data_IF_333144929321
#
_entry.id   IF_333144929321
#
_cell.length_a   1.000
_cell.length_b   1.000
_cell.length_c   1.000
_cell.angle_alpha   90.00
_cell.angle_beta   90.00
_cell.angle_gamma   90.00
#
_symmetry.space_group_name_H-M   'P 1'
#
loop_
_entity.id
_entity.type
_entity.pdbx_description
1 polymer ?
#
# COMPACT_ATOMS: atom_id res chain seq x y z
N UNK A 1 18.46 16.34 -53.04
CA UNK A 1 17.31 15.59 -52.25
C UNK A 1 17.36 15.73 -50.74
N UNK A 2 16.62 16.94 -50.31
CA UNK A 2 16.11 17.05 -49.05
C UNK A 2 14.65 17.28 -48.46
N UNK A 3 14.65 16.16 -47.89
CA UNK A 3 13.12 15.91 -47.15
C UNK A 3 12.82 16.00 -45.82
N UNK A 4 13.72 17.24 -45.06
CA UNK A 4 13.53 17.24 -43.58
C UNK A 4 12.47 17.99 -43.44
N UNK A 5 11.92 17.11 -42.22
CA UNK A 5 11.57 17.97 -40.85
C UNK A 5 10.53 18.59 -40.29
N UNK A 6 9.36 18.35 -41.09
CA UNK A 6 7.53 18.91 -40.60
C UNK A 6 7.06 17.91 -40.03
N UNK A 7 7.39 16.53 -39.73
CA UNK A 7 6.16 15.48 -39.11
C UNK A 7 6.54 15.69 -37.37
N UNK A 8 7.19 16.30 -36.95
CA UNK A 8 6.99 16.53 -35.19
C UNK A 8 6.21 17.31 -34.79
N UNK A 9 6.00 18.71 -35.27
CA UNK A 9 5.49 19.62 -35.05
C UNK A 9 3.62 19.27 -34.33
N UNK A 10 2.88 18.69 -35.91
CA UNK A 10 1.81 18.09 -35.36
C UNK A 10 1.84 16.84 -34.71
N UNK A 11 2.62 16.29 -33.90
CA UNK A 11 2.23 14.93 -33.16
C UNK A 11 2.75 15.79 -31.30
N UNK A 12 3.03 16.26 -31.83
CA UNK A 12 3.34 17.37 -30.07
C UNK A 12 2.11 18.16 -29.46
N UNK A 13 1.28 18.66 -30.71
CA UNK A 13 -0.14 19.31 -30.57
C UNK A 13 -1.21 18.18 -29.99
N UNK A 14 -1.07 17.13 -30.66
CA UNK A 14 -1.88 15.65 -30.07
C UNK A 14 -1.54 15.29 -28.82
N UNK A 15 -0.24 15.24 -28.10
CA UNK A 15 0.56 14.84 -26.98
C UNK A 15 -0.11 15.88 -26.07
N UNK A 16 -0.09 16.91 -26.20
CA UNK A 16 -0.29 18.13 -25.20
C UNK A 16 -1.91 18.35 -24.93
N UNK A 17 -2.53 18.05 -26.56
CA UNK A 17 -4.01 18.50 -26.50
C UNK A 17 -4.71 17.07 -25.31
N UNK A 18 -4.43 15.79 -25.55
CA UNK A 18 -4.83 14.65 -25.16
C UNK A 18 -4.38 14.69 -23.60
N UNK A 19 -3.52 15.14 -23.36
CA UNK A 19 -3.05 15.17 -21.90
C UNK A 19 -3.79 16.60 -20.76
N UNK A 20 -4.04 17.50 -21.41
CA UNK A 20 -4.98 18.43 -21.17
C UNK A 20 -6.16 18.22 -20.64
N UNK A 21 -6.78 17.38 -21.91
CA UNK A 21 -8.26 17.23 -21.32
C UNK A 21 -7.58 16.05 -20.06
N UNK A 22 -7.15 15.04 -20.16
CA UNK A 22 -7.37 14.11 -19.18
C UNK A 22 -6.79 14.99 -17.88
N UNK A 23 -6.25 15.66 -17.84
CA UNK A 23 -5.94 16.69 -16.74
C UNK A 23 -7.48 17.39 -16.21
N UNK A 24 -8.42 17.64 -17.01
CA UNK A 24 -9.32 18.43 -16.68
C UNK A 24 -10.14 17.64 -16.64
N UNK A 25 -10.47 15.98 -16.82
CA UNK A 25 -11.13 15.45 -16.18
C UNK A 25 -11.17 15.25 -15.30
N UNK A 26 -9.24 14.53 -14.49
CA UNK A 26 -9.06 14.02 -13.50
C UNK A 26 -9.64 15.38 -12.19
N UNK A 27 -9.28 16.78 -12.38
CA UNK A 27 -9.27 17.65 -11.92
C UNK A 27 -11.15 17.89 -11.58
N UNK A 28 -11.85 18.05 -13.07
CA UNK A 28 -13.45 17.48 -12.95
C UNK A 28 -13.97 16.95 -11.74
N UNK A 29 -13.20 15.92 -11.82
CA UNK A 29 -13.65 14.59 -10.90
C UNK A 29 -13.39 14.70 -9.51
N UNK A 30 -12.39 15.09 -9.08
CA UNK A 30 -11.85 15.53 -7.75
C UNK A 30 -12.61 16.81 -7.00
N UNK A 31 -13.23 17.75 -8.22
CA UNK A 31 -13.80 18.78 -7.75
C UNK A 31 -15.47 18.31 -7.20
N UNK A 32 -15.87 17.69 -8.41
CA UNK A 32 -17.59 16.96 -7.75
C UNK A 32 -17.17 16.04 -6.41
N UNK A 33 -15.99 15.24 -6.53
CA UNK A 33 -16.16 14.49 -5.06
C UNK A 33 -16.21 15.11 -3.96
N UNK A 34 -15.19 16.40 -4.05
CA UNK A 34 -14.98 17.22 -2.70
C UNK A 34 -16.13 18.04 -2.86
N UNK A 35 -17.16 18.27 -3.80
CA UNK A 35 -18.81 18.74 -3.73
C UNK A 35 -19.66 17.39 -2.97
N UNK A 36 -19.39 16.35 -3.45
CA UNK A 36 -20.62 15.34 -2.60
C UNK A 36 -20.07 14.85 -1.30
N UNK A 37 -18.59 15.17 -0.91
CA UNK A 37 -18.14 15.16 0.71
C UNK A 37 -18.79 16.23 1.35
N UNK A 38 -19.19 17.57 0.80
CA UNK A 38 -19.25 18.18 1.51
C UNK A 38 -21.03 18.42 1.88
N UNK A 39 -21.57 18.04 0.93
CA UNK A 39 -22.87 17.36 1.09
C UNK A 39 -23.53 16.41 2.14
N UNK A 40 -22.22 15.61 2.05
CA UNK A 40 -22.47 14.33 3.36
C UNK A 40 -21.53 14.90 4.52
N UNK A 41 -21.06 16.09 4.56
CA UNK A 41 -20.48 16.87 5.85
C UNK A 41 -21.80 16.91 6.51
N UNK A 42 -22.55 16.18 8.01
CA UNK A 42 -23.30 16.94 8.80
C UNK A 42 -23.17 18.44 8.86
N UNK A 43 -24.41 19.05 8.73
CA UNK A 43 -24.40 20.40 9.02
C UNK A 43 -23.95 20.33 10.75
N UNK A 44 -22.80 21.34 10.78
CA UNK A 44 -22.95 21.70 12.42
C UNK A 44 -24.56 21.96 13.10
N UNK A 45 -24.15 20.67 13.76
CA UNK A 45 -25.96 20.83 14.46
C UNK A 45 -25.49 22.23 14.94
N UNK A 46 -27.18 23.20 14.49
CA UNK A 46 -27.57 23.80 15.13
C UNK A 46 -27.39 24.23 16.81
N UNK A 47 -26.37 24.82 17.96
CA UNK A 47 -26.34 24.54 18.93
C UNK A 47 -27.50 24.41 19.64
N UNK A 48 -27.59 23.19 20.05
CA UNK A 48 -29.00 22.53 20.46
C UNK A 48 -28.92 22.65 21.72
N UNK A 49 -29.97 23.32 22.28
CA UNK A 49 -30.06 23.12 23.88
C UNK A 49 -29.70 22.06 24.52
N UNK A 50 -29.16 22.12 25.97
CA UNK A 50 -28.50 20.60 26.27
C UNK A 50 -29.66 19.75 27.12
N UNK A 51 -31.18 19.77 26.31
CA UNK A 51 -32.35 19.03 26.74
C UNK A 51 -32.76 18.05 25.36
N UNK A 52 -31.91 18.22 24.25
CA UNK A 52 -31.85 17.38 23.14
C UNK A 52 -30.91 16.63 22.76
N UNK A 53 -30.43 16.14 23.70
CA UNK A 53 -29.31 14.69 23.57
C UNK A 53 -30.38 13.30 23.71
N UNK A 54 -30.77 13.10 22.63
CA UNK A 54 -31.36 12.22 22.49
C UNK A 54 -30.48 10.90 22.67
N UNK A 55 -30.95 10.21 23.35
CA UNK A 55 -29.87 9.26 23.70
C UNK A 55 -29.96 8.14 23.18
N UNK A 56 -29.15 8.08 21.89
CA UNK A 56 -28.83 7.24 21.11
C UNK A 56 -28.42 6.10 22.35
N UNK A 57 -29.07 5.03 22.11
CA UNK A 57 -28.76 3.53 22.73
C UNK A 57 -28.04 2.91 21.96
N UNK A 58 -26.67 2.42 22.55
CA UNK A 58 -25.41 2.28 22.40
C UNK A 58 -25.94 1.20 22.07
N UNK A 59 -25.81 0.90 20.62
CA UNK A 59 -25.95 -0.76 19.54
C UNK A 59 -24.84 -1.45 20.39
N UNK A 60 -24.80 -2.32 20.72
CA UNK A 60 -23.94 -3.28 21.23
C UNK A 60 -23.54 -4.17 20.39
N UNK A 61 -22.01 -3.36 19.50
CA UNK A 61 -21.21 -4.10 18.30
C UNK A 61 -20.83 -5.45 18.59
N UNK A 62 -21.62 -6.56 18.46
CA UNK A 62 -21.13 -8.00 18.60
C UNK A 62 -19.54 -7.95 17.88
N UNK A 63 -18.49 -8.01 18.56
CA UNK A 63 -17.54 -8.05 17.85
C UNK A 63 -17.05 -9.52 17.56
N UNK A 64 -16.45 -8.96 16.21
CA UNK A 64 -16.42 -11.08 15.15
C UNK A 64 -15.12 -11.01 15.11
N UNK A 65 -14.34 -11.68 16.09
CA UNK A 65 -12.82 -11.85 15.91
C UNK A 65 -12.26 -12.48 14.21
N UNK A 66 -12.99 -13.32 13.87
CA UNK A 66 -12.76 -13.90 12.71
C UNK A 66 -13.37 -13.53 11.77
N UNK A 67 -14.14 -12.71 11.49
CA UNK A 67 -14.18 -11.52 10.26
C UNK A 67 -12.66 -10.07 10.75
N UNK A 68 -12.36 -9.84 11.54
CA UNK A 68 -11.44 -8.92 11.57
C UNK A 68 -10.01 -9.41 11.28
N UNK A 69 -9.67 -11.27 11.65
CA UNK A 69 -8.62 -11.87 11.63
C UNK A 69 -8.68 -12.23 9.50
N UNK A 70 -10.09 -12.44 9.19
CA UNK A 70 -9.76 -12.86 7.77
C UNK A 70 -10.19 -11.66 6.60
N UNK A 71 -10.54 -10.44 7.45
CA UNK A 71 -10.08 -9.18 7.02
C UNK A 71 -8.14 -8.61 6.56
N UNK A 72 -7.78 -9.10 8.38
CA UNK A 72 -6.32 -8.98 8.10
C UNK A 72 -5.58 -9.78 6.96
N UNK A 73 -5.86 -10.72 7.05
CA UNK A 73 -5.35 -12.14 5.93
C UNK A 73 -5.54 -11.66 4.95
N UNK A 74 -6.48 -11.08 4.19
CA UNK A 74 -6.83 -10.68 3.05
C UNK A 74 -6.08 -9.10 2.64
N UNK A 75 -5.80 -8.44 3.65
CA UNK A 75 -4.86 -7.27 3.62
C UNK A 75 -3.38 -7.40 3.04
N UNK A 76 -3.28 -9.11 4.11
CA UNK A 76 -1.83 -9.42 3.79
C UNK A 76 -1.62 -9.87 2.47
N UNK A 77 -2.52 -10.70 1.49
CA UNK A 77 -2.71 -11.71 0.38
C UNK A 77 -2.64 -10.25 -0.49
N UNK A 78 -3.45 -9.10 -0.65
CA UNK A 78 -2.94 -8.48 -1.47
C UNK A 78 -1.54 -7.40 -1.60
N UNK A 79 -0.58 -7.21 0.00
CA UNK A 79 0.33 -6.62 -0.19
C UNK A 79 1.39 -7.54 -0.82
N UNK A 80 1.56 -8.92 -0.39
CA UNK A 80 2.11 -9.77 -1.35
C UNK A 80 1.90 -9.92 -2.87
N UNK A 81 0.80 -9.63 -3.29
CA UNK A 81 0.38 -9.80 -4.32
C UNK A 81 1.16 -8.55 -5.36
N UNK A 82 1.22 -7.92 -4.65
CA UNK A 82 1.57 -6.29 -5.17
C UNK A 82 3.52 -5.89 -4.87
N UNK A 83 4.01 -6.98 -4.20
CA UNK A 83 5.56 -7.86 -4.22
C UNK A 83 5.69 -8.04 -5.41
N UNK A 84 4.83 -9.30 -5.65
CA UNK A 84 5.14 -10.00 -7.09
C UNK A 84 5.11 -9.33 -8.19
N UNK A 85 3.88 -8.44 -8.25
CA UNK A 85 4.28 -7.45 -9.39
C UNK A 85 4.81 -6.42 -9.58
N UNK A 86 5.94 -5.71 -8.27
CA UNK A 86 7.10 -5.17 -8.43
C UNK A 86 8.58 -5.95 -8.91
N UNK A 87 8.67 -7.06 -8.28
CA UNK A 87 9.35 -8.06 -8.84
C UNK A 87 9.33 -8.51 -10.49
N UNK A 88 8.05 -8.97 -10.98
CA UNK A 88 8.18 -9.26 -12.58
C UNK A 88 8.44 -7.66 -12.94
N UNK A 89 8.11 -6.05 -12.68
CA UNK A 89 9.02 -5.08 -13.29
C UNK A 89 10.58 -4.98 -12.90
N UNK A 90 10.47 -5.60 -12.24
CA UNK A 90 12.16 -5.85 -12.05
C UNK A 90 12.83 -6.35 -13.04
N UNK A 91 12.23 -7.66 -13.24
CA UNK A 91 12.87 -8.68 -13.85
C UNK A 91 12.62 -7.72 -15.59
N UNK A 92 11.34 -7.62 -15.79
CA UNK A 92 10.83 -6.85 -17.07
C UNK A 92 12.18 -5.64 -17.57
N UNK A 93 12.65 -5.13 -16.65
CA UNK A 93 13.80 -3.95 -16.33
C UNK A 93 15.27 -3.90 -16.50
N UNK A 94 15.11 -5.04 -15.87
CA UNK A 94 16.49 -5.88 -16.58
C UNK A 94 16.69 -6.42 -17.53
N UNK A 95 15.86 -7.15 -18.12
CA UNK A 95 15.79 -7.58 -19.65
C UNK A 95 16.09 -6.42 -20.41
N UNK A 96 15.10 -5.28 -20.27
CA UNK A 96 15.33 -3.95 -21.11
C UNK A 96 16.82 -3.73 -20.70
N UNK A 97 17.29 -2.94 -20.05
CA UNK A 97 18.93 -3.08 -20.24
C UNK A 97 19.45 -3.86 -20.33
N UNK A 98 19.59 -5.28 -20.30
CA UNK A 98 20.44 -6.50 -21.14
C UNK A 98 20.17 -5.88 -22.38
N UNK A 99 18.99 -6.10 -23.11
CA UNK A 99 19.29 -5.94 -24.45
C UNK A 99 19.48 -4.61 -24.80
N UNK A 100 19.53 -3.41 -24.21
CA UNK A 100 20.15 -2.22 -24.78
C UNK A 100 21.49 -2.48 -24.68
N UNK A 101 22.16 -2.67 -23.53
CA UNK A 101 23.46 -3.09 -23.40
C UNK A 101 24.39 -3.86 -24.55
N UNK A 102 23.35 -5.05 -25.25
CA UNK A 102 23.98 -5.52 -26.14
C UNK A 102 23.89 -5.64 -27.77
N UNK A 103 23.12 -4.13 -27.71
CA UNK A 103 23.01 -3.40 -29.29
C UNK A 103 23.92 -2.54 -29.35
N UNK A 104 24.70 -2.07 -28.38
CA UNK A 104 25.30 -1.23 -28.08
C UNK A 104 26.59 -0.69 -29.37
N UNK A 105 25.89 0.58 -29.93
CA UNK A 105 26.85 1.49 -30.57
C UNK A 105 26.34 2.65 -30.56
N UNK A 106 26.92 3.80 -30.04
CA UNK A 106 26.45 5.37 -30.39
C UNK A 106 25.78 6.19 -29.05
N UNK A 107 26.29 7.55 -29.35
CA UNK A 107 25.60 7.91 -28.19
C UNK A 107 24.07 8.00 -28.01
N UNK A 108 22.94 7.96 -28.62
CA UNK A 108 21.98 7.64 -28.47
C UNK A 108 22.10 6.41 -27.33
N UNK A 109 22.77 5.44 -27.86
CA UNK A 109 22.16 4.18 -27.31
C UNK A 109 22.79 4.47 -25.53
N UNK A 110 23.90 5.69 -24.92
CA UNK A 110 24.01 5.36 -23.82
C UNK A 110 23.26 6.42 -22.82
N UNK A 111 22.28 7.15 -23.56
CA UNK A 111 21.38 7.86 -22.61
C UNK A 111 20.33 6.91 -22.93
N UNK A 112 19.87 5.86 -23.30
CA UNK A 112 19.03 4.78 -23.00
C UNK A 112 19.29 3.82 -22.31
N UNK A 113 20.37 3.60 -22.12
CA UNK A 113 21.12 2.59 -21.16
C UNK A 113 21.19 3.49 -19.63
N UNK A 114 21.02 4.52 -19.43
CA UNK A 114 21.50 5.44 -18.20
C UNK A 114 19.38 5.78 -18.17
N UNK A 115 18.93 5.75 -19.06
CA UNK A 115 17.11 5.69 -18.68
C UNK A 115 16.53 4.19 -18.35
N UNK A 116 17.17 3.10 -18.79
CA UNK A 116 16.90 1.56 -18.52
C UNK A 116 17.58 1.28 -17.19
N UNK A 117 18.86 1.36 -16.55
CA UNK A 117 19.29 2.12 -15.09
C UNK A 117 18.64 2.60 -14.26
N UNK A 118 18.02 3.92 -14.51
CA UNK A 118 17.29 4.34 -13.79
C UNK A 118 15.94 3.89 -13.16
N UNK A 119 15.01 3.20 -14.55
CA UNK A 119 14.04 2.44 -14.47
C UNK A 119 14.25 1.04 -13.90
N UNK A 120 15.08 0.46 -13.41
CA UNK A 120 15.28 -0.77 -12.79
C UNK A 120 15.74 -0.74 -11.23
N UNK A 121 16.51 0.59 -11.51
CA UNK A 121 16.87 1.17 -9.86
C UNK A 121 15.44 1.99 -8.74
N UNK A 122 14.34 2.81 -10.09
CA UNK A 122 13.21 2.94 -9.30
C UNK A 122 12.78 1.21 -8.86
N UNK A 123 12.37 0.69 -9.92
CA UNK A 123 11.63 -0.71 -9.92
C UNK A 123 12.03 -1.38 -8.44
N UNK A 124 13.41 -1.48 -8.28
CA UNK A 124 14.10 -1.95 -7.12
C UNK A 124 13.41 -0.96 -5.26
N UNK A 125 13.47 0.22 -5.75
CA UNK A 125 13.01 0.73 -4.41
C UNK A 125 11.38 0.75 -4.30
N UNK A 126 10.53 0.44 -5.29
CA UNK A 126 9.26 0.10 -5.39
C UNK A 126 9.01 -1.25 -4.79
N UNK A 127 9.93 -2.14 -4.65
CA UNK A 127 10.16 -3.41 -3.82
C UNK A 127 10.25 -3.50 -3.32
N UNK A 128 11.09 -2.92 -2.39
CA UNK A 128 11.57 -2.80 -1.21
C UNK A 128 10.39 -1.52 -0.54
N UNK A 129 9.67 -1.07 -0.73
CA UNK A 129 7.94 -0.57 -0.38
C UNK A 129 7.26 -1.34 -0.50
N UNK A 130 7.01 -2.20 -1.22
CA UNK A 130 5.44 -3.35 -1.50
C UNK A 130 6.29 -4.51 0.17
N UNK A 131 7.30 -4.66 0.50
CA UNK A 131 7.98 -5.47 1.08
C UNK A 131 7.88 -4.98 2.59
N UNK A 132 7.77 -3.86 2.63
CA UNK A 132 7.87 -3.11 3.78
C UNK A 132 6.06 -2.88 4.24
N UNK A 133 5.18 -2.61 3.01
CA UNK A 133 3.92 -2.80 2.90
C UNK A 133 2.96 -4.45 3.80
N UNK A 134 3.95 -5.24 2.81
CA UNK A 134 3.59 -6.50 3.65
C UNK A 134 4.09 -6.76 5.07
N UNK A 135 4.83 -6.22 5.44
CA UNK A 135 5.57 -6.88 6.57
C UNK A 135 4.36 -5.88 7.58
N UNK A 136 4.20 -4.75 7.53
CA UNK A 136 3.04 -3.80 7.97
C UNK A 136 1.91 -4.44 7.83
N UNK A 137 1.35 -5.29 7.16
CA UNK A 137 0.28 -5.53 7.29
C UNK A 137 -0.19 -7.28 7.82
N UNK A 138 1.01 -7.48 7.80
CA UNK A 138 1.57 -9.31 8.64
C UNK A 138 1.37 -8.59 10.55
N UNK A 139 1.27 -7.32 10.70
CA UNK A 139 1.41 -7.19 12.45
C UNK A 139 0.41 -7.28 12.98
N UNK A 140 -1.08 -6.57 12.09
CA UNK A 140 -2.11 -6.92 12.93
C UNK A 140 -2.73 -8.51 12.51
N UNK A 141 -2.32 -8.94 11.51
CA UNK A 141 -2.19 -10.71 12.10
C UNK A 141 -2.05 -11.37 12.87
N UNK A 142 -0.70 -10.98 13.04
CA UNK A 142 -0.09 -11.29 14.53
C UNK A 142 -0.52 -10.89 15.45
N UNK A 143 -0.97 -9.44 15.92
CA UNK A 143 -2.18 -9.65 17.00
C UNK A 143 -2.87 -9.56 17.38
N UNK A 144 -3.92 -9.83 16.08
CA UNK A 144 -5.46 -10.75 16.08
C UNK A 144 -4.94 -12.12 16.43
N UNK A 145 -4.21 -12.88 15.64
CA UNK A 145 -4.24 -13.98 16.34
C UNK A 145 -3.55 -13.76 17.56
N UNK A 146 -2.48 -13.65 18.00
CA UNK A 146 -2.16 -13.18 20.13
C UNK A 146 -3.39 -13.23 20.70
N UNK A 147 -4.33 -11.97 20.41
CA UNK A 147 -5.61 -11.37 20.98
C UNK A 147 -6.37 -12.92 20.95
N UNK A 148 -6.52 -13.58 20.02
CA UNK A 148 -7.83 -15.03 20.10
C UNK A 148 -6.89 -15.95 20.61
N UNK A 149 -5.27 -16.55 21.41
CA UNK A 149 -4.60 -17.26 21.74
C UNK A 149 -4.42 -16.91 23.14
N UNK A 150 -4.33 -15.94 23.71
CA UNK A 150 -5.10 -14.97 24.27
C UNK A 150 -6.79 -15.65 24.56
N UNK A 151 -7.68 -15.02 25.42
CA UNK A 151 -8.86 -15.34 25.19
C UNK A 151 -9.61 -17.01 25.44
N UNK A 152 -8.71 -17.85 24.89
CA UNK A 152 -8.83 -19.64 24.95
C UNK A 152 -7.72 -19.53 26.24
N UNK A 153 -7.85 -18.98 27.09
CA UNK A 153 -7.00 -19.21 28.20
C UNK A 153 -7.09 -20.65 29.02
N UNK A 154 -6.57 -21.19 29.35
CA UNK A 154 -5.82 -22.32 29.79
C UNK A 154 -6.78 -21.67 31.13
N UNK A 155 -8.11 -22.28 31.33
CA UNK A 155 -8.79 -21.99 32.95
C UNK A 155 -7.54 -22.73 33.83
N UNK A 156 -7.42 -21.72 34.61
CA UNK A 156 -6.47 -21.78 35.98
C UNK A 156 -6.50 -22.81 36.67
N UNK A 157 -5.67 -24.20 35.87
CA UNK A 157 -6.22 -25.65 36.31
C UNK A 157 -6.20 -25.23 38.44
N UNK A 158 -7.18 -25.05 38.92
CA UNK A 158 -7.34 -25.34 40.32
C UNK A 158 -6.35 -26.42 40.71
N UNK A 159 -5.23 -26.77 40.73
CA UNK A 159 -4.49 -26.98 41.60
C UNK A 159 -3.72 -27.06 43.15
N UNK A 160 -5.18 -26.75 43.27
CA UNK A 160 -5.11 -27.39 44.77
C UNK A 160 -4.54 -28.78 45.80
N UNK A 161 -3.39 -28.20 45.49
CA UNK A 161 -2.00 -29.68 46.13
C UNK A 161 -1.20 -28.70 46.99
N UNK A 162 -1.68 -28.54 48.12
CA UNK A 162 -0.93 -28.06 49.39
C UNK A 162 0.21 -28.99 49.13
N UNK A 163 1.46 -28.34 49.14
CA UNK A 163 2.40 -28.85 49.64
C UNK A 163 3.39 -27.71 49.78
N UNK A 164 3.52 -27.25 50.63
CA UNK A 164 4.57 -25.95 51.27
C UNK A 164 6.04 -26.66 51.15
N UNK A 165 7.25 -26.34 50.22
CA UNK A 165 8.38 -26.37 50.77
C UNK A 165 8.83 -25.17 51.50
N UNK A 166 9.87 -25.91 52.57
CA UNK A 166 10.59 -25.17 53.48
C UNK A 166 11.30 -23.87 52.87
N UNK A 167 11.02 -22.42 53.54
CA UNK A 167 12.39 -21.58 53.32
C UNK A 167 13.72 -21.81 53.79
N UNK A 168 14.73 -22.01 52.80
CA UNK A 168 16.10 -21.91 52.82
C UNK A 168 16.59 -20.27 52.41
N UNK A 169 16.56 -19.31 53.00
CA UNK A 169 17.07 -18.07 52.74
C UNK A 169 18.48 -18.26 52.10
N UNK A 170 19.24 -18.00 51.28
CA UNK A 170 19.99 -17.68 50.83
C UNK A 170 20.42 -16.97 49.86
N UNK A 171 20.77 -15.62 50.38
CA UNK A 171 20.94 -14.37 49.46
C UNK A 171 22.38 -13.98 48.96
N UNK A 172 22.35 -13.88 47.76
CA UNK A 172 23.91 -13.42 47.52
C UNK A 172 23.74 -12.03 46.53
N UNK A 173 24.40 -10.72 46.83
CA UNK A 173 24.84 -9.74 46.34
C UNK A 173 25.51 -9.99 45.24
N UNK A 174 24.21 -9.10 43.89
CA UNK A 174 24.51 -9.25 42.96
C UNK A 174 24.80 -7.94 42.22
N UNK A 175 25.64 -7.08 42.70
CA UNK A 175 26.21 -6.12 42.03
C UNK A 175 25.59 -5.05 41.01
N UNK A 176 24.95 -3.97 40.99
CA UNK A 176 24.30 -3.14 40.26
C UNK A 176 25.36 -2.72 39.07
N UNK A 177 25.56 -3.22 37.49
CA UNK A 177 25.92 -2.42 36.81
C UNK A 177 25.53 -0.89 36.52
N UNK A 178 26.76 -0.68 36.62
CA UNK A 178 26.98 0.82 36.87
C UNK A 178 26.39 1.82 35.19
N UNK A 179 25.22 2.65 35.51
CA UNK A 179 24.31 3.31 34.34
C UNK A 179 25.04 4.67 33.60
N UNK A 180 25.52 3.83 32.24
CA UNK A 180 26.28 4.86 31.35
C UNK A 180 25.33 5.94 31.03
N UNK A 181 25.85 7.05 31.72
CA UNK A 181 25.14 8.66 31.07
C UNK A 181 25.30 8.08 29.27
N UNK A 182 24.40 8.17 28.64
CA UNK A 182 24.39 8.52 27.20
C UNK A 182 24.36 9.90 27.56
N UNK A 183 25.20 10.37 26.73
CA UNK A 183 25.93 11.76 26.17
C UNK A 183 24.02 12.55 25.86
N UNK A 184 23.90 13.50 25.88
CA UNK A 184 23.08 14.77 25.24
C UNK A 184 23.45 14.86 23.72
N UNK A 185 23.09 13.92 22.62
CA UNK A 185 23.25 14.35 20.96
C UNK A 185 22.16 15.50 20.45
N UNK A 186 22.92 16.65 20.61
CA UNK A 186 22.41 17.44 19.47
C UNK A 186 21.02 17.10 18.90
N UNK A 187 19.83 18.04 19.59
CA UNK A 187 18.56 18.39 19.26
C UNK A 187 19.33 19.14 17.41
N UNK A 188 19.34 18.82 16.63
CA UNK A 188 20.10 19.77 15.78
C UNK A 188 18.45 19.62 14.80
N UNK A 189 17.96 20.87 15.10
CA UNK A 189 17.22 21.42 14.47
C UNK A 189 16.46 20.97 12.80
N UNK A 190 16.23 19.58 11.97
CA UNK A 190 15.93 19.48 11.20
C UNK A 190 14.35 19.62 11.14
N UNK A 191 13.80 20.40 10.50
CA UNK A 191 12.90 21.87 9.92
C UNK A 191 13.08 21.18 8.45
N UNK A 192 13.07 20.16 7.97
CA UNK A 192 12.78 19.86 6.70
C UNK A 192 11.13 19.74 6.09
N UNK A 193 10.94 20.69 5.71
CA UNK A 193 10.44 20.52 4.35
C UNK A 193 8.94 19.48 4.44
N UNK A 194 8.29 18.84 4.71
CA UNK A 194 7.14 18.19 4.68
C UNK A 194 6.35 18.64 3.77
N UNK A 195 6.81 19.10 2.06
CA UNK A 195 5.94 18.70 1.31
C UNK A 195 5.13 17.20 0.75
N UNK A 196 4.07 17.54 1.19
CA UNK A 196 3.23 16.02 1.08
C UNK A 196 3.52 15.27 0.24
N UNK A 197 3.92 14.31 0.08
CA UNK A 197 4.02 12.72 -1.02
C UNK A 197 2.70 11.99 -0.03
N UNK A 198 1.24 12.54 -1.12
CA UNK A 198 0.33 11.98 -0.99
C UNK A 198 0.75 10.97 -1.84
N UNK A 199 0.27 9.66 -1.32
CA UNK A 199 0.76 8.46 -1.84
C UNK A 199 -0.19 8.23 -3.17
N UNK A 200 -0.10 8.54 -4.30
CA UNK A 200 -0.85 8.35 -5.66
C UNK A 200 -1.31 7.11 -5.36
N UNK A 201 -2.81 7.52 -5.29
CA UNK A 201 -3.64 5.90 -5.07
C UNK A 201 -4.49 6.27 -6.24
N UNK A 202 -3.49 5.64 -7.85
CA UNK A 202 -4.36 5.51 -9.24
C UNK A 202 -5.26 4.57 -8.51
N UNK A 203 -6.46 4.93 -8.88
CA UNK A 203 -7.45 3.93 -8.92
C UNK A 203 -7.27 3.00 -10.13
N UNK A 204 -7.45 1.40 -9.74
CA UNK A 204 -7.29 0.23 -10.75
C UNK A 204 -8.72 0.73 -11.81
N UNK A 205 -8.21 0.85 -12.78
CA UNK A 205 -9.56 1.12 -13.46
C UNK A 205 -10.28 -0.26 -13.21
N UNK A 206 -11.49 0.50 -13.50
CA UNK A 206 -12.90 -0.42 -13.44
C UNK A 206 -12.75 -1.34 -14.52
N UNK A 207 -13.01 -2.81 -13.95
CA UNK A 207 -12.63 -4.07 -14.81
C UNK A 207 -13.83 -4.00 -15.66
N UNK A 208 -13.38 -3.38 -16.76
CA UNK A 208 -14.14 -3.61 -18.42
C UNK A 208 -15.13 -5.34 -18.65
N UNK A 209 -15.95 -5.32 -18.70
CA UNK A 209 -16.89 -6.52 -19.03
C UNK A 209 -15.89 -7.23 -20.20
N UNK A 210 -15.77 -8.29 -20.34
CA UNK A 210 -14.96 -8.77 -21.27
C UNK A 210 -15.47 -8.87 -22.63
N UNK A 211 -15.63 -7.82 -24.04
CA UNK A 211 -16.28 -7.80 -25.23
C UNK A 211 -16.50 -9.39 -25.39
N UNK A 212 -17.97 -9.46 -26.13
CA UNK A 212 -17.91 -11.04 -26.43
C UNK A 212 -17.19 -11.27 -27.52
N UNK A 213 -16.49 -11.83 -27.43
CA UNK A 213 -15.29 -11.99 -28.83
C UNK A 213 -16.51 -12.40 -30.05
N UNK A 214 -15.73 -11.91 -31.58
CA UNK A 214 -16.84 -11.48 -32.29
C UNK A 214 -16.52 -13.06 -33.37
N UNK A 215 -15.74 -13.96 -32.82
CA UNK A 215 -15.50 -15.17 -33.55
C UNK A 215 -16.77 -16.42 -33.27
N UNK A 216 -17.32 -16.36 -32.28
CA UNK A 216 -17.96 -18.01 -32.20
C UNK A 216 -19.23 -18.26 -32.94
N UNK A 217 -19.42 -18.01 -34.50
CA UNK A 217 -19.85 -18.10 -35.79
C UNK A 217 -18.99 -18.18 -36.52
N UNK A 218 -18.50 -19.64 -36.78
CA UNK A 218 -18.45 -20.29 -38.13
C UNK A 218 -17.74 -21.52 -38.20
N UNK A 219 -19.07 -22.13 -38.04
CA UNK A 219 -18.75 -23.86 -37.75
C UNK A 219 -19.89 -24.55 -38.29
N UNK A 220 -20.90 -24.30 -39.47
CA UNK A 220 -22.28 -24.83 -39.52
C UNK A 220 -21.50 -25.54 -40.77
N UNK A 221 -21.70 -26.96 -40.34
CA UNK A 221 -21.20 -28.47 -41.04
C UNK A 221 -21.53 -28.08 -42.53
N UNK A 222 -20.60 -28.71 -43.61
CA UNK A 222 -20.62 -29.38 -44.89
C UNK A 222 -20.53 -30.64 -44.66
N UNK A 223 -22.30 -31.61 -43.86
CA UNK A 223 -21.94 -32.53 -43.97
C UNK A 223 -22.45 -33.08 -45.79
N UNK A 224 -22.17 -34.51 -46.23
CA UNK A 224 -22.39 -34.75 -47.72
C UNK A 224 -24.48 -35.33 -47.95
#
# INVERSE_FOLDING_TARGET
MEREGTGTKRSWVVVVGTLTIDLLVVAGGLAMRGLAQRTLRPEPAAFEPAEAAEVLEAREVEWQPMADLDAARAAVRVAEANADQAEAQITLAALELKRLTALGQGAAAEIDVDRARTRLATARADLGRCGAGADEARAPVAQVSASSSSAAWPSPRSSRSSSCPPSTSSSPAATRPRRRRRTRRSRRTRRGIRKGITPDATPLPPLRPSAPSPFAHARRGRGR
#
